data_IF_773001801851
#
_entry.id   IF_773001801851
#
_cell.length_a   1.000
_cell.length_b   1.000
_cell.length_c   1.000
_cell.angle_alpha   90.00
_cell.angle_beta   90.00
_cell.angle_gamma   90.00
#
_symmetry.space_group_name_H-M   'P 1'
#
loop_
_entity.id
_entity.type
_entity.pdbx_description
1 polymer ?
#
# COMPACT_ATOMS: atom_id res chain seq x y z
N UNK A 1 34.13 -15.99 11.37
CA UNK A 1 33.53 -16.99 12.14
C UNK A 1 32.17 -16.35 13.07
N UNK A 2 32.02 -14.98 13.38
CA UNK A 2 31.12 -14.66 14.59
C UNK A 2 29.64 -14.49 13.35
N UNK A 3 30.13 -13.70 11.78
CA UNK A 3 29.31 -13.25 11.17
C UNK A 3 28.04 -14.60 10.95
N UNK A 4 28.16 -16.09 10.76
CA UNK A 4 27.84 -16.96 10.43
C UNK A 4 26.94 -17.14 11.36
N UNK A 5 27.07 -17.25 13.12
CA UNK A 5 26.41 -17.49 13.74
C UNK A 5 24.92 -16.61 14.05
N UNK A 6 25.70 -15.35 13.73
CA UNK A 6 24.35 -13.88 13.93
C UNK A 6 23.09 -14.08 13.10
N UNK A 7 23.75 -14.69 11.86
CA UNK A 7 22.81 -14.43 10.76
C UNK A 7 22.18 -16.07 10.69
N UNK A 8 22.23 -16.91 11.66
CA UNK A 8 21.66 -18.64 11.67
C UNK A 8 20.83 -18.21 12.60
N UNK A 9 20.97 -17.45 13.75
CA UNK A 9 19.68 -16.92 14.85
C UNK A 9 18.91 -15.98 14.39
N UNK A 10 18.76 -14.95 13.08
CA UNK A 10 18.37 -14.39 12.61
C UNK A 10 17.57 -14.96 11.40
N UNK A 11 17.85 -16.66 10.85
CA UNK A 11 17.18 -16.53 9.51
C UNK A 11 17.59 -16.02 7.71
N UNK A 12 19.04 -15.32 8.45
CA UNK A 12 19.28 -14.61 7.53
C UNK A 12 19.53 -15.36 5.98
N UNK A 13 18.92 -15.54 4.89
CA UNK A 13 19.53 -16.16 3.93
C UNK A 13 20.49 -15.71 3.34
N UNK A 14 22.01 -16.12 3.11
CA UNK A 14 22.93 -16.17 2.63
C UNK A 14 23.13 -15.62 1.26
N UNK A 15 23.14 -14.33 0.63
CA UNK A 15 23.42 -14.24 -1.13
C UNK A 15 24.65 -15.17 -1.83
N UNK A 16 23.88 -16.29 -2.92
CA UNK A 16 24.96 -17.16 -3.71
C UNK A 16 25.62 -16.32 -4.49
N UNK A 17 25.27 -15.01 -4.73
CA UNK A 17 25.07 -14.33 -5.82
C UNK A 17 25.69 -13.01 -5.47
N UNK A 18 26.41 -12.11 -6.75
CA UNK A 18 26.65 -10.37 -6.49
C UNK A 18 25.38 -9.76 -6.84
N UNK A 19 24.15 -10.47 -7.51
CA UNK A 19 23.18 -9.47 -7.48
C UNK A 19 21.95 -9.98 -6.45
N UNK A 20 22.11 -11.19 -5.77
CA UNK A 20 21.30 -11.54 -4.93
C UNK A 20 21.74 -11.09 -3.67
N UNK A 21 23.28 -10.38 -3.34
CA UNK A 21 23.64 -9.37 -2.00
C UNK A 21 22.88 -7.81 -2.50
N UNK A 22 22.87 -7.23 -3.09
CA UNK A 22 22.62 -6.53 -3.38
C UNK A 22 21.34 -6.02 -3.35
N UNK A 23 20.20 -7.45 -3.88
CA UNK A 23 19.02 -7.25 -3.06
C UNK A 23 18.76 -7.15 -1.94
N UNK A 24 19.85 -8.00 -1.43
CA UNK A 24 19.44 -8.23 -0.04
C UNK A 24 19.98 -6.95 0.98
N UNK A 25 20.94 -6.37 0.74
CA UNK A 25 21.40 -5.41 1.05
C UNK A 25 20.40 -4.15 0.88
N UNK A 26 19.98 -3.65 0.11
CA UNK A 26 18.59 -2.99 -0.39
C UNK A 26 17.79 -2.87 0.39
N UNK A 27 17.25 -4.10 0.90
CA UNK A 27 16.17 -4.82 1.93
C UNK A 27 16.60 -4.91 3.55
N UNK A 28 17.84 -4.29 3.91
CA UNK A 28 18.01 -4.12 4.93
C UNK A 28 17.61 -2.61 5.62
N UNK A 29 17.35 -2.43 6.71
CA UNK A 29 17.07 -0.91 7.42
C UNK A 29 18.37 0.07 7.02
N UNK A 30 17.69 0.97 6.16
CA UNK A 30 18.14 2.22 6.19
C UNK A 30 17.86 3.40 6.61
N UNK A 31 18.90 4.70 7.11
CA UNK A 31 18.73 5.65 7.83
C UNK A 31 17.76 6.43 7.35
N UNK A 32 17.84 6.41 6.09
CA UNK A 32 16.86 6.99 5.18
C UNK A 32 16.06 6.26 4.17
N UNK A 33 15.00 6.36 4.48
CA UNK A 33 14.02 5.53 3.74
C UNK A 33 13.21 5.39 2.12
N UNK A 34 13.33 4.73 1.48
CA UNK A 34 12.90 4.35 0.52
C UNK A 34 11.12 5.31 0.03
N UNK A 35 10.56 5.54 -0.64
CA UNK A 35 8.81 5.73 -0.72
C UNK A 35 8.33 4.60 -0.40
N UNK A 36 7.46 4.29 0.55
CA UNK A 36 6.53 3.44 0.92
C UNK A 36 6.13 2.86 0.07
N UNK A 37 5.81 1.51 -0.48
CA UNK A 37 5.75 0.84 -1.48
C UNK A 37 4.26 -0.36 -0.95
N UNK A 38 3.36 -0.21 -1.72
CA UNK A 38 1.90 -0.70 -1.72
C UNK A 38 1.19 -2.12 -2.50
N UNK A 39 1.63 -3.48 -1.91
CA UNK A 39 0.77 -4.74 -2.41
C UNK A 39 -0.81 -4.20 -2.42
N UNK A 40 -1.43 -4.32 -3.53
CA UNK A 40 -2.66 -4.18 -3.93
C UNK A 40 -3.09 -5.76 -3.87
N UNK A 41 -4.51 -6.30 -3.51
CA UNK A 41 -4.94 -7.68 -3.68
C UNK A 41 -6.24 -7.79 -3.45
N UNK A 42 -6.95 -8.26 -4.08
CA UNK A 42 -8.20 -8.93 -4.60
C UNK A 42 -8.96 -9.85 -3.72
N UNK A 43 -9.54 -9.81 -2.59
CA UNK A 43 -10.28 -11.19 -1.95
C UNK A 43 -10.98 -12.08 -2.55
N UNK A 44 -11.12 -13.25 -2.24
CA UNK A 44 -12.19 -14.34 -3.05
C UNK A 44 -13.13 -14.03 -3.20
N UNK A 45 -14.03 -13.20 -2.30
CA UNK A 45 -15.16 -12.71 -2.63
C UNK A 45 -14.99 -11.10 -2.89
N UNK A 46 -15.02 -10.91 -4.23
CA UNK A 46 -15.02 -9.45 -4.71
C UNK A 46 -15.87 -9.18 -5.79
N UNK A 47 -16.74 -8.27 -5.88
CA UNK A 47 -17.86 -6.88 -6.87
C UNK A 47 -17.09 -6.63 -8.03
N UNK A 48 -17.22 -6.52 -9.14
CA UNK A 48 -16.70 -5.85 -9.97
C UNK A 48 -16.02 -4.28 -9.83
N UNK A 49 -17.03 -3.77 -8.88
CA UNK A 49 -16.99 -2.78 -8.33
C UNK A 49 -15.61 -2.59 -7.24
N UNK A 50 -15.20 -3.29 -6.35
CA UNK A 50 -14.30 -3.95 -5.72
C UNK A 50 -13.17 -4.25 -6.94
N UNK A 51 -12.74 -4.57 -7.27
CA UNK A 51 -12.18 -4.97 -8.89
C UNK A 51 -11.85 -3.72 -8.65
N UNK A 52 -12.08 -2.77 -9.48
CA UNK A 52 -11.91 -1.88 -10.44
C UNK A 52 -11.54 -0.55 -9.70
N UNK A 53 -12.38 -0.44 -8.06
CA UNK A 53 -11.50 -0.02 -6.83
C UNK A 53 -10.13 0.12 -7.27
N UNK A 54 -9.89 -1.31 -6.85
CA UNK A 54 -8.25 -1.98 -6.70
C UNK A 54 -7.26 -1.48 -7.91
N UNK A 55 -7.59 -1.38 -8.47
CA UNK A 55 -6.90 -1.20 -10.33
C UNK A 55 -7.21 0.51 -10.57
N UNK A 56 -7.98 1.24 -9.57
CA UNK A 56 -8.05 2.57 -9.51
C UNK A 56 -6.86 2.81 -9.01
N UNK A 57 -7.06 2.30 -7.42
CA UNK A 57 -5.68 2.64 -6.69
C UNK A 57 -4.59 2.58 -6.73
N UNK A 58 -4.26 1.28 -7.51
CA UNK A 58 -3.14 0.69 -8.07
C UNK A 58 -2.55 1.63 -9.16
N UNK A 59 -3.38 2.13 -9.90
CA UNK A 59 -3.26 3.13 -10.98
C UNK A 59 -2.45 4.73 -10.23
N UNK A 60 -3.40 5.18 -9.78
CA UNK A 60 -3.07 6.27 -8.53
C UNK A 60 -1.74 6.39 -7.80
N UNK A 61 -1.48 5.07 -7.76
CA UNK A 61 -0.12 4.69 -7.13
C UNK A 61 0.93 4.23 -7.06
N UNK A 62 0.87 4.44 -9.15
CA UNK A 62 2.09 3.71 -10.24
C UNK A 62 2.75 4.65 -9.72
N UNK A 63 4.60 4.22 -9.86
CA UNK A 63 4.92 2.68 -9.59
C UNK A 63 4.94 2.31 -7.94
N UNK A 64 4.56 3.06 -7.33
CA UNK A 64 4.63 2.62 -6.15
C UNK A 64 3.67 1.36 -5.61
N UNK A 65 3.27 0.63 -6.28
CA UNK A 65 2.46 -0.32 -5.84
C UNK A 65 2.57 -1.49 -6.94
N UNK A 66 1.74 -2.64 -6.26
CA UNK A 66 2.09 -3.98 -7.33
C UNK A 66 0.39 -4.49 -7.10
N UNK A 67 -0.36 -4.99 -8.59
CA UNK A 67 -1.47 -5.63 -8.32
C UNK A 67 -1.66 -6.70 -8.77
N UNK A 68 -1.97 -7.50 -7.53
CA UNK A 68 -2.07 -8.39 -7.51
C UNK A 68 -3.57 -9.61 -7.90
N UNK A 69 -3.30 -10.12 -9.07
CA UNK A 69 -4.53 -10.61 -10.32
C UNK A 69 -4.90 -11.70 -9.84
N UNK A 70 -4.41 -12.29 -9.18
CA UNK A 70 -4.76 -13.80 -8.72
C UNK A 70 -6.23 -13.31 -7.05
N UNK A 71 -6.72 -13.98 -7.19
CA UNK A 71 -7.72 -14.25 -5.77
C UNK A 71 -7.35 -14.75 -4.58
N UNK A 72 -7.43 -14.11 -3.73
CA UNK A 72 -6.98 -14.57 -2.19
C UNK A 72 -8.40 -14.79 -0.90
N UNK A 73 -8.06 -15.83 -0.36
CA UNK A 73 -8.52 -16.12 0.42
C UNK A 73 -8.47 -15.79 2.08
N UNK A 74 -7.76 -15.08 2.03
CA UNK A 74 -6.88 -14.37 3.48
C UNK A 74 -8.47 -13.57 3.56
N UNK A 75 -8.53 -13.82 5.30
CA UNK A 75 -9.52 -12.79 6.26
C UNK A 75 -8.56 -12.24 6.79
N UNK A 76 -8.62 -10.57 6.93
CA UNK A 76 -7.10 -9.52 7.72
C UNK A 76 -7.51 -9.46 8.77
N UNK A 77 -8.21 -9.53 9.51
CA UNK A 77 -9.00 -9.49 10.95
C UNK A 77 -9.30 -10.69 11.59
N UNK A 78 -8.84 -12.00 10.69
CA UNK A 78 -9.19 -13.09 11.54
C UNK A 78 -7.94 -14.25 11.62
N UNK A 79 -6.76 -13.71 10.59
CA UNK A 79 -5.27 -14.03 10.50
C UNK A 79 -4.66 -12.93 9.39
N UNK A 80 -3.60 -12.61 10.05
CA UNK A 80 -2.69 -11.76 9.19
C UNK A 80 -1.63 -12.01 8.65
N UNK A 81 -1.13 -13.53 8.86
CA UNK A 81 -0.10 -14.01 8.72
C UNK A 81 0.78 -14.29 7.25
N UNK A 82 -0.52 -14.50 7.15
CA UNK A 82 -0.29 -15.14 5.28
C UNK A 82 0.11 -13.87 4.19
N UNK A 83 -0.66 -12.51 4.81
CA UNK A 83 -0.83 -11.01 4.05
C UNK A 83 0.76 -10.57 4.27
N UNK A 84 1.07 -10.98 5.60
CA UNK A 84 2.29 -10.39 6.25
C UNK A 84 3.72 -10.79 5.13
N UNK A 85 3.56 -12.55 5.32
CA UNK A 85 4.33 -13.09 4.60
C UNK A 85 4.48 -12.83 2.91
N UNK A 86 3.33 -12.63 2.46
CA UNK A 86 3.26 -12.08 1.19
C UNK A 86 3.80 -10.40 0.73
N UNK A 87 3.56 -9.21 1.82
CA UNK A 87 4.23 -8.14 1.76
C UNK A 87 5.90 -8.14 2.17
N UNK A 88 6.08 -9.20 2.86
CA UNK A 88 7.63 -9.53 3.03
C UNK A 88 7.75 -9.98 2.02
N UNK A 89 7.50 -11.03 0.89
CA UNK A 89 7.98 -11.95 -0.01
C UNK A 89 8.58 -10.60 -1.21
N UNK A 90 7.41 -9.45 -1.28
CA UNK A 90 7.59 -8.58 -2.65
C UNK A 90 7.90 -7.36 -1.98
N UNK A 91 8.39 -7.27 -0.62
CA UNK A 91 8.88 -6.05 -0.23
C UNK A 91 7.64 -4.76 -0.33
N UNK A 92 6.58 -5.21 0.48
CA UNK A 92 5.69 -3.34 -0.02
C UNK A 92 5.75 -3.40 1.61
N UNK A 93 5.55 -2.43 2.44
CA UNK A 93 5.08 -1.64 3.90
C UNK A 93 3.30 -1.62 3.44
N UNK A 94 3.24 -1.66 2.62
CA UNK A 94 1.80 -1.33 3.14
C UNK A 94 0.77 -1.99 2.15
N UNK A 95 -0.62 -2.69 2.47
CA UNK A 95 -1.13 -3.66 1.59
C UNK A 95 -3.02 -2.62 1.24
N UNK A 96 -3.16 -2.56 0.19
CA UNK A 96 -4.96 -2.64 0.44
C UNK A 96 -5.37 -3.94 0.00
N UNK A 97 -6.49 -4.29 0.42
CA UNK A 97 -7.15 -5.35 0.72
C UNK A 97 -8.66 -5.39 -0.18
N UNK A 98 -8.93 -5.84 -1.02
CA UNK A 98 -10.73 -5.13 -1.09
C UNK A 98 -11.66 -6.85 -1.12
N UNK A 99 -12.41 -6.55 -0.83
CA UNK A 99 -13.13 -7.71 -0.54
C UNK A 99 -14.76 -7.42 -0.53
N UNK A 100 -16.05 -8.37 -1.05
CA UNK A 100 -17.19 -7.77 -0.76
C UNK A 100 -18.31 -8.58 0.11
N UNK A 101 -19.07 -8.84 0.35
CA UNK A 101 -20.05 -9.69 1.25
C UNK A 101 -21.30 -9.39 0.94
N UNK A 102 -22.69 -10.04 1.71
CA UNK A 102 -23.69 -9.42 1.55
C UNK A 102 -23.77 -9.05 2.81
N UNK A 103 -23.20 -9.30 3.93
CA UNK A 103 -23.18 -8.38 5.33
C UNK A 103 -22.21 -7.02 5.13
N UNK A 104 -21.63 -6.96 4.27
CA UNK A 104 -20.30 -6.24 4.20
C UNK A 104 -19.98 -6.18 2.89
N UNK A 105 -20.29 -5.32 2.01
CA UNK A 105 -20.63 -4.71 0.14
C UNK A 105 -19.58 -4.14 0.99
N UNK A 106 -18.37 -3.81 -0.64
CA UNK A 106 -17.87 -3.36 -1.21
C UNK A 106 -16.25 -2.71 -0.06
N UNK A 107 -15.62 -3.48 0.64
CA UNK A 107 -14.65 -2.99 1.44
C UNK A 107 -13.90 -2.88 1.45
N UNK A 108 -12.82 -1.99 1.84
CA UNK A 108 -11.27 -1.71 1.33
C UNK A 108 -10.60 -1.82 2.87
N UNK A 109 -9.78 -2.71 2.87
CA UNK A 109 -9.02 -2.54 4.35
C UNK A 109 -7.50 -1.76 3.58
N UNK A 110 -7.03 -1.22 4.05
CA UNK A 110 -5.64 -0.80 4.09
C UNK A 110 -4.87 -1.03 5.42
N UNK A 111 -3.54 -0.89 5.63
CA UNK A 111 -2.71 -1.18 6.29
C UNK A 111 -1.36 -0.84 5.99
N UNK A 112 -0.62 -1.25 7.33
CA UNK A 112 0.77 -0.98 7.04
C UNK A 112 1.07 -1.97 8.03
N UNK A 113 2.64 -2.20 7.44
CA UNK A 113 3.79 -3.42 8.06
C UNK A 113 5.27 -2.39 9.11
N UNK A 114 5.11 -3.04 10.13
CA UNK A 114 6.84 -3.04 10.25
C UNK A 114 7.55 -3.57 10.66
N UNK A 115 8.80 -3.48 10.15
CA UNK A 115 9.62 -4.58 9.92
C UNK A 115 8.76 -5.72 9.59
N UNK A 116 8.04 -5.82 8.82
CA UNK A 116 7.54 -7.48 8.61
C UNK A 116 6.59 -7.71 9.13
N UNK A 117 5.92 -7.30 10.19
CA UNK A 117 4.85 -7.13 10.90
C UNK A 117 3.45 -6.61 11.02
N UNK A 118 2.63 -6.63 10.98
CA UNK A 118 1.24 -5.85 11.06
C UNK A 118 1.06 -4.68 12.22
N UNK A 119 1.34 -3.68 11.48
CA UNK A 119 1.45 -2.34 12.67
C UNK A 119 0.13 -2.28 12.68
N UNK A 120 -1.26 -1.66 12.48
CA UNK A 120 -1.85 -1.29 12.18
C UNK A 120 -2.27 -1.59 10.73
N UNK A 121 -4.19 -1.78 11.01
CA UNK A 121 -4.94 -1.55 9.54
C UNK A 121 -6.49 -1.11 9.72
N UNK A 122 -6.95 -0.40 8.72
CA UNK A 122 -8.44 0.05 8.86
C UNK A 122 -9.15 -0.16 7.82
N UNK A 123 -10.44 -0.84 8.54
CA UNK A 123 -11.86 -1.36 7.27
C UNK A 123 -12.40 0.20 6.85
N UNK A 124 -12.41 0.55 5.30
CA UNK A 124 -13.33 1.29 5.07
C UNK A 124 -14.78 0.44 4.20
N UNK A 125 -15.81 1.26 4.41
CA UNK A 125 -16.96 0.82 3.81
C UNK A 125 -17.03 1.77 2.82
N UNK A 126 -17.20 1.31 1.75
CA UNK A 126 -16.74 1.76 0.56
C UNK A 126 -18.47 1.88 -0.71
N UNK A 127 -19.20 3.40 -0.13
CA UNK A 127 -20.26 3.50 -0.88
C UNK A 127 -20.37 4.68 -2.07
N UNK A 128 -21.34 4.05 -3.30
CA UNK A 128 -21.26 5.10 -4.47
C UNK A 128 -19.92 4.88 -5.28
N UNK A 129 -19.30 3.86 -5.05
CA UNK A 129 -17.94 4.12 -5.98
C UNK A 129 -17.88 4.82 -7.68
N UNK A 130 -17.53 5.43 -8.28
CA UNK A 130 -17.34 5.46 -9.43
C UNK A 130 -15.88 5.24 -9.81
N UNK A 131 -15.64 4.42 -11.01
CA UNK A 131 -14.45 4.21 -11.68
C UNK A 131 -13.64 5.45 -12.38
N UNK A 132 -12.36 5.15 -12.28
CA UNK A 132 -11.73 6.36 -13.22
C UNK A 132 -12.26 6.25 -14.58
N UNK A 133 -12.91 5.40 -15.01
CA UNK A 133 -13.22 5.30 -16.45
C UNK A 133 -14.67 5.76 -16.72
N UNK A 134 -15.42 6.08 -16.25
CA UNK A 134 -16.77 6.88 -15.84
C UNK A 134 -16.71 8.28 -15.98
N UNK A 135 -15.25 8.87 -15.70
CA UNK A 135 -15.36 9.95 -15.31
C UNK A 135 -14.64 10.44 -17.35
N UNK A 136 -15.31 12.21 -17.58
CA UNK A 136 -15.28 12.03 -19.05
C UNK A 136 -13.31 12.18 -19.38
N UNK A 137 -13.03 11.63 -20.88
CA UNK A 137 -12.04 11.16 -20.88
C UNK A 137 -11.33 12.89 -21.81
N UNK A 138 -11.80 13.77 -21.69
CA UNK A 138 -11.84 15.27 -21.07
C UNK A 138 -10.73 16.18 -20.72
N UNK A 139 -10.52 14.67 -19.23
CA UNK A 139 -9.87 15.64 -18.28
C UNK A 139 -8.22 14.98 -18.46
N UNK A 140 -7.13 15.67 -18.35
CA UNK A 140 -5.78 14.88 -18.83
C UNK A 140 -5.62 14.11 -17.56
N UNK A 141 -5.06 13.10 -17.90
CA UNK A 141 -4.60 12.15 -17.15
C UNK A 141 -3.49 12.15 -16.52
N UNK A 142 -3.07 12.23 -14.76
CA UNK A 142 -1.83 12.82 -14.33
C UNK A 142 -0.64 11.98 -14.90
N UNK A 143 0.28 12.57 -14.92
CA UNK A 143 1.31 11.87 -15.21
C UNK A 143 1.84 10.88 -14.00
N UNK A 144 2.34 9.33 -15.08
CA UNK A 144 2.55 8.63 -14.18
C UNK A 144 3.97 8.65 -13.09
N UNK A 145 4.02 8.41 -11.54
CA UNK A 145 4.74 8.63 -10.51
C UNK A 145 4.61 9.94 -9.89
N UNK A 146 3.88 11.00 -10.86
CA UNK A 146 3.59 12.41 -10.39
C UNK A 146 3.09 12.49 -8.33
N UNK A 147 3.09 13.21 -7.84
CA UNK A 147 3.31 13.10 -6.63
C UNK A 147 1.79 13.88 -6.05
N UNK A 148 1.01 13.48 -5.79
CA UNK A 148 -0.27 13.68 -5.61
C UNK A 148 0.11 14.83 -3.90
N UNK A 149 -0.78 16.10 -4.41
CA UNK A 149 -1.05 16.28 -2.94
C UNK A 149 -2.16 16.39 -1.77
N UNK A 150 -1.93 16.13 -0.81
CA UNK A 150 -2.80 15.22 -0.16
C UNK A 150 -3.42 16.44 0.69
N UNK A 151 -5.13 16.71 0.73
CA UNK A 151 -5.53 17.66 1.27
C UNK A 151 -6.53 16.65 2.54
N UNK A 152 -6.58 16.89 3.68
CA UNK A 152 -7.84 16.66 4.66
C UNK A 152 -8.72 17.83 5.45
N UNK A 153 -9.73 17.57 5.34
CA UNK A 153 -10.87 18.63 5.47
C UNK A 153 -11.69 18.62 6.65
N UNK A 154 -11.60 18.87 7.82
CA UNK A 154 -12.58 18.93 9.05
C UNK A 154 -11.58 18.89 10.10
N UNK A 155 -12.10 19.53 11.09
CA UNK A 155 -11.15 18.96 12.33
C UNK A 155 -11.02 17.93 13.04
N UNK A 156 -12.32 17.28 12.63
CA UNK A 156 -12.30 15.89 13.57
C UNK A 156 -10.92 15.39 13.40
N UNK A 157 -10.36 15.23 11.98
CA UNK A 157 -9.08 14.86 11.91
C UNK A 157 -8.04 15.32 12.51
N UNK A 158 -7.96 16.12 13.84
CA UNK A 158 -6.99 16.72 14.59
C UNK A 158 -7.41 16.72 16.20
N UNK A 159 -8.85 16.12 15.98
CA UNK A 159 -9.26 16.11 17.07
C UNK A 159 -9.92 14.34 17.68
N UNK A 160 -10.13 13.54 16.92
CA UNK A 160 -10.97 12.32 16.97
C UNK A 160 -9.51 11.60 16.48
N UNK A 161 -9.37 10.70 17.59
CA UNK A 161 -7.94 9.83 17.37
C UNK A 161 -8.37 8.73 16.78
N UNK A 162 -9.41 8.36 16.11
CA UNK A 162 -9.61 7.40 14.93
C UNK A 162 -9.35 8.00 13.27
N UNK A 163 -9.89 9.21 13.24
CA UNK A 163 -9.76 9.81 12.13
C UNK A 163 -7.66 10.08 11.90
N UNK A 164 -7.92 10.76 13.29
CA UNK A 164 -6.16 11.06 13.37
C UNK A 164 -5.05 9.69 12.44
N UNK A 165 -5.91 8.62 12.87
CA UNK A 165 -4.90 7.45 12.64
C UNK A 165 -5.12 7.05 11.39
N UNK A 166 -6.30 7.24 10.82
CA UNK A 166 -6.72 7.24 9.48
C UNK A 166 -6.62 8.02 8.80
N UNK A 167 -5.77 9.64 9.09
CA UNK A 167 -4.82 10.58 8.43
C UNK A 167 -3.46 10.06 8.35
N UNK A 168 -3.14 9.59 9.47
CA UNK A 168 -1.44 9.06 9.32
C UNK A 168 -1.57 7.79 8.53
N UNK A 169 -2.55 6.76 8.36
CA UNK A 169 -2.46 5.59 7.35
C UNK A 169 -2.99 5.93 5.89
N UNK A 170 -3.91 6.88 5.70
CA UNK A 170 -3.98 7.73 4.22
C UNK A 170 -2.84 9.05 3.78
N UNK A 171 -2.00 9.43 4.99
CA UNK A 171 -0.75 10.26 4.38
C UNK A 171 0.14 9.42 3.89
N UNK A 172 0.48 7.92 4.55
CA UNK A 172 1.55 7.02 4.07
C UNK A 172 0.73 6.63 2.61
N UNK A 173 -0.73 6.48 2.41
CA UNK A 173 -1.08 5.50 1.84
C UNK A 173 -0.44 6.94 -0.08
N UNK A 174 -0.93 7.52 0.01
CA UNK A 174 -1.17 8.68 -0.87
C UNK A 174 0.37 9.78 -1.00
N UNK A 175 0.68 9.97 0.37
CA UNK A 175 1.66 10.94 0.08
C UNK A 175 2.97 10.67 -0.40
N UNK A 176 3.27 9.10 -0.71
CA UNK A 176 4.37 8.92 -1.52
C UNK A 176 5.75 9.24 -0.73
N UNK A 177 7.33 9.48 -1.68
CA UNK A 177 8.14 9.84 -0.78
C UNK A 177 8.21 11.09 -0.27
N UNK A 178 9.09 11.18 0.56
CA UNK A 178 9.39 13.04 0.28
C UNK A 178 10.66 13.65 -0.06
N UNK A 179 10.40 13.98 -1.31
CA UNK A 179 11.54 14.75 -2.25
C UNK A 179 11.93 15.64 -1.45
N UNK A 180 13.33 16.08 -2.15
CA UNK A 180 14.00 17.33 -1.58
C UNK A 180 13.42 18.70 -2.60
N UNK A 181 12.91 18.61 -3.67
CA UNK A 181 12.44 19.27 -4.89
C UNK A 181 11.25 18.32 -5.41
N UNK A 182 10.59 19.40 -6.04
CA UNK A 182 9.02 19.05 -6.80
C UNK A 182 9.22 19.64 -8.08
N UNK A 183 8.47 18.59 -9.10
CA UNK A 183 8.77 19.49 -10.58
C UNK A 183 7.38 19.96 -10.24
N UNK A 184 7.05 21.49 -11.07
CA UNK A 184 6.01 22.02 -10.85
C UNK A 184 4.73 21.19 -11.86
N UNK A 185 5.50 21.15 -12.77
CA UNK A 185 4.34 20.60 -13.85
C UNK A 185 3.59 18.88 -13.58
N UNK A 186 4.60 18.44 -12.31
CA UNK A 186 3.83 17.37 -11.91
C UNK A 186 3.33 17.77 -10.60
N UNK A 187 2.84 18.83 -10.76
CA UNK A 187 1.56 19.53 -9.53
C UNK A 187 0.13 18.79 -10.26
N UNK A 188 0.24 17.68 -10.96
CA UNK A 188 -1.34 17.88 -11.54
C UNK A 188 -2.91 16.87 -11.01
N UNK A 189 -2.18 16.65 -9.73
CA UNK A 189 -3.55 15.87 -9.06
C UNK A 189 -3.40 16.17 -7.64
N UNK A 190 -5.10 15.99 -6.85
CA UNK A 190 -4.97 16.16 -5.53
C UNK A 190 -5.68 14.96 -5.43
N UNK A 191 -5.49 14.67 -3.76
CA UNK A 191 -6.61 13.51 -3.07
C UNK A 191 -7.03 14.36 -1.54
#
# INVERSE_FOLDING_TARGET
>A
MAIDALTKVLSKRTPKTRKGRKILEKREPQVVEDAKTALVICGNKSSLDVGNMLKDLHAVRNPLSMLFTRKHEEHPFQDTKRLEQLCNKFQHSIFAFGSSSKKRPCRLILGRLFDGNLLDMQEFNVEDFKSMTKFNASTKEAAVGSKPLVIFQGSAFEHDETLKRSKSLLLDFFGAGKPDQVMLSGLDQVV
#
